data_IF_795171809309
#
_entry.id   IF_795171809309
#
_cell.length_a   1.000
_cell.length_b   1.000
_cell.length_c   1.000
_cell.angle_alpha   90.00
_cell.angle_beta   90.00
_cell.angle_gamma   90.00
#
_symmetry.space_group_name_H-M   'P 1'
#
loop_
_entity.id
_entity.type
_entity.pdbx_description
1 polymer ?
#
# COMPACT_ATOMS: atom_id res chain seq x y z
N UNK A 1 32.22 -3.20 -0.99
CA UNK A 1 30.89 -3.72 -0.47
C UNK A 1 30.04 -2.96 -1.87
N UNK A 2 29.12 -3.54 -2.41
CA UNK A 2 28.04 -3.20 -3.70
C UNK A 2 27.11 -2.69 -2.76
N UNK A 3 26.66 -1.88 -2.36
CA UNK A 3 25.12 -1.03 -2.06
C UNK A 3 24.03 -1.76 -3.28
N UNK A 4 23.41 -2.29 -2.61
CA UNK A 4 21.99 -2.83 -3.40
C UNK A 4 21.46 -1.26 -3.78
N UNK A 5 21.42 -1.41 -5.20
CA UNK A 5 20.33 -0.54 -5.98
C UNK A 5 19.03 -0.43 -4.82
N UNK A 6 18.32 0.83 -4.63
CA UNK A 6 16.85 0.76 -4.02
C UNK A 6 16.01 0.60 -5.53
N UNK A 7 15.04 -0.36 -5.44
CA UNK A 7 13.85 -0.73 -6.62
C UNK A 7 13.44 1.00 -7.19
N UNK A 8 12.91 1.88 -6.13
CA UNK A 8 12.10 2.87 -6.43
C UNK A 8 12.63 4.04 -7.30
N UNK A 9 12.03 4.60 -7.82
CA UNK A 9 12.18 6.12 -8.19
C UNK A 9 11.95 6.89 -7.20
N UNK A 10 12.97 7.43 -6.64
CA UNK A 10 13.16 8.18 -5.56
C UNK A 10 13.38 9.80 -6.25
N UNK A 11 13.70 10.19 -7.60
CA UNK A 11 14.05 11.47 -8.03
C UNK A 11 12.60 11.89 -8.02
N UNK A 12 11.46 11.72 -7.80
CA UNK A 12 10.18 12.36 -8.04
C UNK A 12 9.60 12.72 -6.31
N UNK A 13 10.50 12.16 -5.21
CA UNK A 13 9.96 12.12 -3.81
C UNK A 13 9.92 13.48 -3.00
N UNK A 14 8.97 13.81 -2.66
CA UNK A 14 8.86 14.73 -1.84
C UNK A 14 10.17 14.71 -0.53
N UNK A 15 9.97 16.21 -0.08
CA UNK A 15 10.68 15.80 1.59
C UNK A 15 10.54 14.70 2.59
N UNK A 16 9.42 14.47 2.61
CA UNK A 16 8.42 13.33 3.17
C UNK A 16 8.50 11.83 2.66
N UNK A 17 9.24 12.01 1.50
CA UNK A 17 9.47 10.72 0.85
C UNK A 17 8.42 10.41 -0.05
N UNK A 18 6.70 11.29 -0.02
CA UNK A 18 5.58 10.76 -1.10
C UNK A 18 5.75 11.15 -2.17
N UNK A 19 5.22 10.33 -3.08
CA UNK A 19 5.45 10.13 -4.18
C UNK A 19 3.77 10.25 -5.01
N UNK A 20 3.30 10.19 -6.04
CA UNK A 20 1.97 10.42 -6.32
C UNK A 20 2.17 8.82 -7.05
N UNK A 21 0.95 8.04 -6.63
CA UNK A 21 0.42 6.82 -7.39
C UNK A 21 0.35 7.15 -8.32
N UNK A 22 0.60 7.01 -9.81
CA UNK A 22 0.03 6.63 -11.15
C UNK A 22 -0.75 5.36 -11.58
N UNK A 23 -1.66 5.24 -11.03
CA UNK A 23 -2.59 4.15 -10.81
C UNK A 23 -2.91 3.48 -12.07
N UNK A 24 -2.80 4.53 -13.22
CA UNK A 24 -3.14 4.31 -14.60
C UNK A 24 -1.76 3.58 -15.66
N UNK A 25 -0.91 3.72 -14.68
CA UNK A 25 0.64 3.37 -15.60
C UNK A 25 0.51 1.69 -15.17
N UNK A 26 -0.35 1.11 -14.42
CA UNK A 26 -0.04 -0.40 -13.85
C UNK A 26 -0.71 -1.47 -15.00
N UNK A 27 0.02 -2.18 -15.63
CA UNK A 27 -0.41 -3.03 -16.25
C UNK A 27 -1.01 -3.72 -16.52
N UNK A 28 -1.59 -4.55 -16.94
CA UNK A 28 -3.15 -5.90 -16.88
C UNK A 28 -2.65 -7.38 -16.24
N UNK A 29 -1.08 -7.29 -16.19
CA UNK A 29 -0.02 -8.49 -15.54
C UNK A 29 0.29 -8.04 -14.53
N UNK A 30 -0.02 -6.68 -13.87
CA UNK A 30 0.36 -6.06 -12.74
C UNK A 30 -0.47 -6.32 -11.71
N UNK A 31 -1.82 -6.15 -12.43
CA UNK A 31 -2.92 -6.44 -11.87
C UNK A 31 -3.50 -8.03 -12.04
N UNK A 32 -3.26 -8.92 -12.81
CA UNK A 32 -3.41 -9.78 -12.50
C UNK A 32 -2.54 -10.87 -11.60
N UNK A 33 -1.98 -10.29 -11.05
CA UNK A 33 -0.60 -10.55 -10.33
C UNK A 33 -1.30 -10.30 -9.03
N UNK A 34 -1.47 -9.00 -8.82
CA UNK A 34 -2.37 -8.70 -7.72
C UNK A 34 -3.52 -9.66 -7.23
N UNK A 35 -4.53 -10.05 -8.02
CA UNK A 35 -5.31 -10.39 -7.84
C UNK A 35 -4.87 -12.43 -7.33
N UNK A 36 -4.17 -12.36 -8.12
CA UNK A 36 -4.03 -14.03 -7.68
C UNK A 36 -2.98 -14.01 -6.38
N UNK A 37 -2.27 -13.15 -5.94
CA UNK A 37 -1.99 -12.71 -4.72
C UNK A 37 -2.88 -12.80 -3.35
N UNK A 38 -3.86 -12.05 -4.08
CA UNK A 38 -4.93 -11.61 -3.11
C UNK A 38 -5.84 -13.16 -2.88
N UNK A 39 -6.32 -13.56 -3.83
CA UNK A 39 -6.61 -14.87 -3.81
C UNK A 39 -5.89 -15.79 -2.39
N UNK A 40 -4.85 -16.47 -3.36
CA UNK A 40 -4.25 -17.02 -2.59
C UNK A 40 -4.36 -16.91 -0.91
N UNK A 41 -4.37 -15.53 -0.63
CA UNK A 41 -4.33 -15.10 0.79
C UNK A 41 -5.33 -15.11 1.48
N UNK A 42 -6.49 -14.83 0.76
CA UNK A 42 -7.51 -14.74 1.04
C UNK A 42 -8.11 -15.74 1.10
N UNK A 43 -7.62 -17.10 1.27
CA UNK A 43 -8.65 -18.50 1.15
C UNK A 43 -7.57 -18.67 2.52
N UNK A 44 -6.68 -18.37 3.18
CA UNK A 44 -5.81 -18.54 4.34
C UNK A 44 -6.65 -18.19 5.91
N UNK A 45 -6.98 -16.59 5.33
CA UNK A 45 -7.51 -15.32 6.27
C UNK A 45 -8.49 -16.14 7.18
N UNK A 46 -9.47 -16.88 7.35
CA UNK A 46 -10.31 -17.69 7.74
C UNK A 46 -9.67 -18.59 8.66
N UNK A 47 -8.91 -19.64 8.71
CA UNK A 47 -7.57 -19.86 9.43
C UNK A 47 -6.91 -19.25 10.74
N UNK A 48 -6.12 -18.04 9.73
CA UNK A 48 -5.01 -17.76 10.28
C UNK A 48 -4.89 -16.39 11.03
N UNK A 49 -6.05 -15.69 10.61
CA UNK A 49 -6.40 -14.13 10.65
C UNK A 49 -6.81 -13.77 11.88
N UNK A 50 -6.84 -12.81 12.26
CA UNK A 50 -7.25 -12.00 13.62
C UNK A 50 -9.10 -11.72 13.31
N UNK A 51 -9.84 -11.55 14.29
CA UNK A 51 -11.20 -11.21 13.91
C UNK A 51 -11.32 -9.76 12.92
N UNK A 52 -10.58 -8.78 13.55
CA UNK A 52 -10.28 -7.30 12.77
C UNK A 52 -10.08 -7.71 11.72
N UNK A 53 -9.04 -8.42 10.81
CA UNK A 53 -8.87 -8.72 9.96
C UNK A 53 -9.95 -9.67 8.90
N UNK A 54 -10.18 -10.38 9.06
CA UNK A 54 -11.42 -10.83 8.51
C UNK A 54 -12.43 -10.02 8.09
N UNK A 55 -12.71 -8.95 9.53
CA UNK A 55 -13.90 -8.06 8.74
C UNK A 55 -13.54 -6.89 7.58
N UNK A 56 -12.08 -6.47 8.02
CA UNK A 56 -11.48 -5.45 7.39
C UNK A 56 -11.58 -5.56 6.04
N UNK A 57 -10.87 -6.85 5.67
CA UNK A 57 -10.85 -7.51 4.26
C UNK A 57 -12.51 -7.39 3.60
N UNK A 58 -13.35 -7.76 4.37
CA UNK A 58 -14.39 -8.49 3.84
C UNK A 58 -15.35 -6.74 3.15
N UNK A 59 -15.09 -6.11 4.10
CA UNK A 59 -15.15 -4.54 3.85
C UNK A 59 -14.54 -3.50 2.49
N UNK A 60 -13.25 -4.11 2.29
CA UNK A 60 -12.08 -3.67 1.51
C UNK A 60 -12.66 -4.10 -0.08
N UNK A 61 -12.67 -3.66 -0.79
CA UNK A 61 -13.14 -3.57 -2.25
C UNK A 61 -11.89 -3.85 -2.96
N UNK A 62 -10.89 -4.71 -2.28
CA UNK A 62 -9.72 -5.29 -2.80
C UNK A 62 -9.14 -6.47 -3.73
N UNK A 63 -10.48 -6.84 -4.15
CA UNK A 63 -10.08 -8.02 -4.84
C UNK A 63 -9.88 -8.34 -6.04
N UNK A 64 -10.38 -7.24 -7.03
CA UNK A 64 -10.03 -7.77 -8.35
C UNK A 64 -8.82 -6.90 -9.32
N UNK A 65 -8.19 -5.85 -8.61
CA UNK A 65 -7.26 -4.57 -8.88
C UNK A 65 -6.32 -4.52 -8.03
N UNK A 66 -5.24 -3.32 -8.28
CA UNK A 66 -3.96 -3.47 -7.07
C UNK A 66 -4.76 -1.81 -7.05
N UNK A 67 -4.97 -1.40 -5.70
CA UNK A 67 -5.91 -0.64 -5.34
C UNK A 67 -5.58 0.60 -5.68
N UNK A 68 -6.78 1.50 -5.77
CA UNK A 68 -6.33 2.95 -5.85
C UNK A 68 -6.33 3.61 -4.53
N UNK A 69 -5.28 4.31 -4.08
CA UNK A 69 -4.70 4.79 -2.90
C UNK A 69 -6.08 5.41 -2.43
N UNK A 70 -6.21 6.76 -2.86
CA UNK A 70 -7.38 8.16 -2.81
C UNK A 70 -8.25 7.43 -2.75
N UNK A 71 -8.69 5.93 -2.87
CA UNK A 71 -10.09 5.33 -3.28
C UNK A 71 -10.36 4.64 -1.91
N UNK A 72 -9.20 3.99 -1.39
CA UNK A 72 -8.74 3.39 0.25
C UNK A 72 -8.27 4.39 1.26
N UNK A 73 -7.57 5.50 1.06
CA UNK A 73 -7.61 6.43 1.75
C UNK A 73 -9.08 7.18 2.32
N UNK A 74 -9.63 7.98 1.39
CA UNK A 74 -10.93 7.90 1.64
C UNK A 74 -11.77 7.26 2.80
N UNK A 75 -11.70 5.65 2.77
CA UNK A 75 -12.37 5.39 3.39
C UNK A 75 -11.73 5.07 4.56
N UNK A 76 -10.39 4.78 4.58
CA UNK A 76 -9.87 4.80 5.99
C UNK A 76 -9.70 6.02 7.06
N UNK A 77 -10.19 7.06 5.92
CA UNK A 77 -10.18 8.90 7.13
C UNK A 77 -11.36 8.54 7.46
N UNK A 78 -12.16 7.79 6.90
CA UNK A 78 -14.03 7.96 7.58
C UNK A 78 -13.81 7.17 8.91
N UNK A 79 -13.22 6.00 8.69
CA UNK A 79 -13.40 4.76 9.86
C UNK A 79 -12.24 5.15 10.65
N UNK A 80 -11.05 5.63 10.47
CA UNK A 80 -10.13 5.73 11.82
C UNK A 80 -9.34 7.21 11.74
N UNK A 81 -9.57 7.98 10.67
CA UNK A 81 -8.34 9.15 10.67
C UNK A 81 -7.19 8.59 9.71
N UNK A 82 -7.33 7.55 9.63
CA UNK A 82 -5.56 6.74 8.52
C UNK A 82 -6.01 7.46 6.88
N UNK A 83 -5.15 7.44 7.06
CA UNK A 83 -4.55 7.17 5.39
C UNK A 83 -3.54 6.90 4.69
N UNK A 84 -3.66 6.16 3.84
CA UNK A 84 -2.40 5.67 2.48
C UNK A 84 -1.28 6.69 2.50
N UNK A 85 -0.44 6.91 2.42
CA UNK A 85 0.65 7.81 1.38
C UNK A 85 2.08 7.07 0.72
N UNK A 86 1.57 7.26 -0.76
CA UNK A 86 2.54 6.50 -1.69
C UNK A 86 4.16 6.80 -1.63
N UNK A 87 4.89 6.23 -1.37
CA UNK A 87 5.99 6.26 -1.22
C UNK A 87 7.07 5.65 -2.17
N UNK A 88 8.33 5.54 -2.62
CA UNK A 88 8.77 4.85 -3.92
C UNK A 88 9.16 3.75 -3.75
N UNK A 89 9.63 3.41 -1.70
CA UNK A 89 10.12 2.18 -1.66
C UNK A 89 10.46 2.13 -0.04
N UNK A 90 11.63 1.71 0.20
CA UNK A 90 12.36 1.89 1.58
C UNK A 90 12.55 3.54 1.78
N UNK A 91 12.17 3.46 3.16
CA UNK A 91 12.31 5.39 3.21
C UNK A 91 12.90 5.40 4.36
N UNK A 92 14.16 6.27 4.99
CA UNK A 92 14.40 6.57 6.18
C UNK A 92 13.70 6.43 7.54
N UNK A 93 14.33 5.56 8.80
CA UNK A 93 13.12 5.47 10.07
C UNK A 93 12.29 6.90 10.16
N UNK A 94 13.27 7.84 10.32
CA UNK A 94 12.52 9.42 10.81
C UNK A 94 11.40 9.35 10.00
N UNK A 95 11.72 9.22 8.67
CA UNK A 95 10.41 9.87 8.08
C UNK A 95 8.88 8.54 7.79
N UNK A 96 9.53 7.39 7.87
CA UNK A 96 8.44 6.62 8.50
C UNK A 96 7.63 6.76 9.48
N UNK A 97 8.48 7.06 10.77
CA UNK A 97 7.56 7.42 11.89
C UNK A 97 7.10 8.66 11.92
N UNK A 98 7.50 9.60 11.35
CA UNK A 98 6.51 11.28 11.03
C UNK A 98 5.15 11.00 10.41
N UNK A 99 5.32 9.69 9.38
CA UNK A 99 4.24 9.59 8.43
C UNK A 99 3.10 8.88 9.75
N UNK A 100 3.46 7.68 10.21
CA UNK A 100 2.84 6.98 11.51
C UNK A 100 2.53 8.26 12.42
N UNK A 101 3.12 9.09 12.79
CA UNK A 101 2.91 10.01 13.96
C UNK A 101 1.60 10.85 13.52
N UNK A 102 1.33 11.06 12.49
CA UNK A 102 0.53 11.66 11.84
C UNK A 102 -0.68 10.90 10.89
N UNK A 103 -0.64 9.82 10.83
CA UNK A 103 -1.78 8.76 11.23
C UNK A 103 -1.83 8.64 9.42
N UNK A 104 -0.46 8.93 8.79
CA UNK A 104 -0.29 8.12 7.37
C UNK A 104 0.68 7.60 7.68
N UNK A 105 0.44 6.33 6.89
CA UNK A 105 1.05 4.82 6.27
C UNK A 105 1.61 4.50 4.94
N UNK A 106 2.78 4.92 5.16
CA UNK A 106 3.79 4.82 4.00
C UNK A 106 3.78 3.50 2.93
N UNK A 107 2.87 3.52 1.99
CA UNK A 107 2.80 2.15 1.41
C UNK A 107 3.60 1.96 -0.03
N UNK A 108 4.37 1.55 -0.54
CA UNK A 108 5.09 1.21 -1.71
C UNK A 108 4.38 1.20 -2.76
N UNK A 109 4.65 1.78 -4.20
CA UNK A 109 3.93 2.30 -5.38
C UNK A 109 4.09 0.99 -6.15
N UNK A 110 5.14 0.15 -6.33
CA UNK A 110 5.13 -0.85 -7.03
C UNK A 110 5.03 -2.37 -6.83
N UNK A 111 4.42 -3.50 -8.02
CA UNK A 111 4.04 -4.45 -7.32
C UNK A 111 5.71 -5.55 -7.70
#
# INVERSE_FOLDING_TARGET
MKTAELRGDYSRAAPDYAVEQDWAAYRAEEHALYRRLFERQSKLVPRYACPEWIAAIADLDAASEIPNFSKVSKRLRQATGWEIVAVPGLIPDDAFFTHLANRRFPVTVWL
#
